data_IF_797716468082
#
_entry.id   IF_797716468082
#
_cell.length_a   1.000
_cell.length_b   1.000
_cell.length_c   1.000
_cell.angle_alpha   90.00
_cell.angle_beta   90.00
_cell.angle_gamma   90.00
#
_symmetry.space_group_name_H-M   'P 1'
#
loop_
_entity.id
_entity.type
_entity.pdbx_description
1 polymer ?
#
# COMPACT_ATOMS: atom_id res chain seq x y z
N UNK A 1 -14.80 3.17 -3.81
CA UNK A 1 -15.84 3.83 -3.83
C UNK A 1 -16.98 2.80 -3.63
N UNK A 2 -17.02 1.93 -4.70
CA UNK A 2 -17.65 1.01 -4.63
C UNK A 2 -17.85 0.54 -3.39
N UNK A 3 -16.96 -0.17 -2.91
CA UNK A 3 -16.90 -0.64 -1.37
C UNK A 3 -17.32 -0.07 -0.30
N UNK A 4 -17.12 1.24 -0.25
CA UNK A 4 -17.71 2.21 0.77
C UNK A 4 -19.35 2.37 -0.02
N UNK A 5 -19.53 2.16 -0.34
CA UNK A 5 -20.88 2.02 -0.80
C UNK A 5 -21.85 0.73 -0.86
N UNK A 6 -21.09 -0.23 -0.93
CA UNK A 6 -21.34 -2.06 -0.51
C UNK A 6 -21.78 -1.93 1.25
N UNK A 7 -21.12 -1.33 1.39
CA UNK A 7 -20.76 -1.50 3.20
C UNK A 7 -21.91 -0.69 3.98
N UNK A 8 -22.55 -1.47 4.48
CA UNK A 8 -23.77 -0.92 5.12
C UNK A 8 -23.38 -0.30 6.50
N UNK A 9 -22.50 -0.41 6.95
CA UNK A 9 -21.54 0.69 7.98
C UNK A 9 -21.02 1.74 7.99
N UNK A 10 -21.20 2.56 6.47
CA UNK A 10 -20.49 3.47 5.73
C UNK A 10 -21.84 4.28 4.34
N UNK A 11 -21.94 5.61 5.10
CA UNK A 11 -22.33 6.68 4.41
C UNK A 11 -21.18 7.38 3.46
N UNK A 12 -21.24 7.20 1.78
CA UNK A 12 -20.95 8.01 1.20
C UNK A 12 -21.49 9.26 1.03
N UNK A 13 -20.74 10.53 1.49
CA UNK A 13 -21.01 11.75 1.50
C UNK A 13 -20.58 12.64 0.24
N UNK A 14 -19.51 12.58 0.24
CA UNK A 14 -18.91 13.35 -0.91
C UNK A 14 -17.51 12.55 -1.88
N UNK A 15 -17.19 13.18 -2.64
CA UNK A 15 -16.20 12.37 -3.54
C UNK A 15 -15.43 13.71 -4.71
N UNK A 16 -14.05 13.68 -4.12
CA UNK A 16 -13.17 14.19 -4.78
C UNK A 16 -12.97 13.86 -6.09
N UNK A 17 -12.78 15.14 -7.04
CA UNK A 17 -12.17 14.70 -8.21
C UNK A 17 -11.66 15.79 -9.25
N UNK A 18 -10.11 15.37 -9.63
CA UNK A 18 -9.48 16.93 -9.99
C UNK A 18 -9.68 16.97 -11.33
N UNK A 19 -10.40 15.50 -12.11
CA UNK A 19 -10.08 15.70 -13.70
C UNK A 19 -12.07 16.20 -14.01
N UNK A 20 -11.85 17.60 -14.87
CA UNK A 20 -12.63 18.01 -15.26
C UNK A 20 -13.79 17.00 -15.83
N UNK A 21 -13.63 16.18 -16.80
CA UNK A 21 -14.64 15.56 -17.17
C UNK A 21 -15.18 14.33 -16.15
N UNK A 22 -14.56 14.03 -14.66
CA UNK A 22 -15.62 13.76 -13.66
C UNK A 22 -16.32 14.59 -12.53
N UNK A 23 -16.02 15.62 -12.35
CA UNK A 23 -17.00 16.99 -11.86
C UNK A 23 -17.68 17.42 -12.63
N UNK A 24 -18.99 17.58 -11.48
CA UNK A 24 -20.48 17.37 -11.86
C UNK A 24 -20.78 16.14 -11.97
N UNK A 25 -20.08 15.12 -12.30
CA UNK A 25 -21.37 13.43 -12.21
C UNK A 25 -21.14 12.32 -11.16
N UNK A 26 -22.32 11.66 -11.01
CA UNK A 26 -22.79 10.74 -10.30
C UNK A 26 -21.32 10.22 -10.14
N UNK A 27 -20.74 9.84 -8.98
CA UNK A 27 -20.03 9.22 -8.18
C UNK A 27 -20.39 7.64 -8.63
N UNK A 28 -21.05 6.76 -8.53
CA UNK A 28 -21.98 5.35 -8.69
C UNK A 28 -22.12 5.08 -10.04
N UNK A 29 -22.15 6.43 -11.33
CA UNK A 29 -21.98 6.23 -12.49
C UNK A 29 -20.86 5.93 -12.66
N UNK A 30 -19.97 6.95 -12.53
CA UNK A 30 -18.54 6.85 -12.52
C UNK A 30 -18.24 5.62 -12.13
N UNK A 31 -18.71 4.81 -11.37
CA UNK A 31 -18.06 3.59 -10.96
C UNK A 31 -18.93 2.31 -11.43
N UNK A 32 -19.69 2.69 -12.15
CA UNK A 32 -20.48 1.84 -12.99
C UNK A 32 -21.76 0.83 -11.78
N UNK A 33 -22.18 1.68 -10.68
CA UNK A 33 -23.09 0.80 -10.27
C UNK A 33 -24.11 2.02 -9.73
N UNK A 34 -24.63 2.55 -11.15
CA UNK A 34 -25.72 2.84 -11.03
C UNK A 34 -25.55 4.16 -9.93
N UNK A 35 -26.83 5.51 -9.91
CA UNK A 35 -26.20 6.62 -9.22
C UNK A 35 -26.53 6.20 -8.12
N UNK A 36 -26.29 6.87 -6.99
CA UNK A 36 -25.99 6.93 -5.72
C UNK A 36 -26.52 8.30 -5.36
N UNK A 37 -26.57 9.31 -6.39
CA UNK A 37 -26.69 10.51 -5.99
C UNK A 37 -25.54 11.54 -4.96
N UNK A 38 -24.77 11.10 -5.04
CA UNK A 38 -23.28 12.10 -4.72
C UNK A 38 -22.50 12.22 -6.26
N UNK A 39 -22.69 13.58 -6.09
CA UNK A 39 -21.89 14.31 -7.45
C UNK A 39 -19.84 14.35 -6.74
N UNK A 40 -19.41 13.99 -7.83
CA UNK A 40 -17.89 14.68 -7.32
C UNK A 40 -17.67 15.73 -7.87
N UNK A 41 -17.14 16.56 -6.98
CA UNK A 41 -16.47 17.88 -7.13
C UNK A 41 -14.51 18.06 -6.92
N UNK A 42 -14.64 19.48 -7.01
CA UNK A 42 -13.25 19.40 -7.37
C UNK A 42 -12.79 20.77 -5.71
N UNK A 43 -13.74 21.21 -5.21
CA UNK A 43 -14.09 22.06 -4.27
C UNK A 43 -13.80 20.96 -2.86
N UNK A 44 -12.59 21.06 -2.22
CA UNK A 44 -12.27 20.83 -0.98
C UNK A 44 -12.62 20.91 0.09
N UNK A 45 -13.46 22.66 -0.13
CA UNK A 45 -13.93 23.21 1.53
C UNK A 45 -15.22 22.58 1.34
N UNK A 46 -16.20 22.70 -0.14
CA UNK A 46 -17.64 21.87 0.01
C UNK A 46 -17.45 20.84 0.57
N UNK A 47 -16.62 19.93 0.04
CA UNK A 47 -16.16 18.37 1.14
C UNK A 47 -16.20 18.65 2.49
N UNK A 48 -15.32 19.33 2.99
CA UNK A 48 -14.78 19.29 4.49
C UNK A 48 -16.27 20.19 5.25
N UNK A 49 -17.06 21.08 4.39
CA UNK A 49 -18.33 21.66 5.12
C UNK A 49 -19.43 20.27 5.52
N UNK A 50 -19.20 19.22 5.00
CA UNK A 50 -19.64 17.86 4.69
C UNK A 50 -19.74 17.93 6.08
N UNK A 51 -18.48 17.51 6.80
CA UNK A 51 -17.96 17.28 7.90
C UNK A 51 -18.02 15.76 8.15
N UNK A 52 -16.90 15.16 6.93
CA UNK A 52 -16.99 13.88 7.00
C UNK A 52 -16.45 13.49 8.03
N UNK A 53 -17.03 11.73 8.71
CA UNK A 53 -16.00 11.45 9.73
C UNK A 53 -14.84 11.24 9.05
N UNK A 54 -14.46 10.55 8.15
CA UNK A 54 -13.48 10.24 7.62
C UNK A 54 -13.23 10.26 5.81
N UNK A 55 -11.90 10.25 5.32
CA UNK A 55 -11.54 10.90 4.15
C UNK A 55 -10.76 9.81 3.86
N UNK A 56 -10.84 8.61 2.78
CA UNK A 56 -10.40 7.93 1.75
C UNK A 56 -9.15 8.86 0.86
N UNK A 57 -8.28 8.62 1.54
CA UNK A 57 -6.94 9.75 1.31
C UNK A 57 -6.18 8.86 -0.09
N UNK A 58 -6.35 9.36 -1.32
CA UNK A 58 -5.55 8.21 -2.22
C UNK A 58 -5.22 9.45 -3.47
N UNK A 59 -4.31 10.09 -3.17
CA UNK A 59 -3.60 10.75 -4.60
C UNK A 59 -2.99 10.15 -5.35
N UNK A 60 -2.57 10.11 -6.56
CA UNK A 60 -1.55 9.90 -7.03
C UNK A 60 0.08 9.96 -5.84
N UNK A 61 0.05 11.12 -5.73
CA UNK A 61 1.40 12.21 -4.55
C UNK A 61 0.81 12.87 -3.32
N UNK A 62 1.29 12.44 -2.67
CA UNK A 62 1.14 12.76 -1.28
C UNK A 62 1.17 14.42 -1.12
N UNK A 63 0.58 14.90 -1.19
CA UNK A 63 0.67 16.39 -0.54
C UNK A 63 0.07 16.53 1.40
N UNK A 64 1.41 16.67 2.20
CA UNK A 64 1.56 17.31 3.77
C UNK A 64 0.34 18.39 3.22
N UNK A 65 0.38 19.37 2.58
CA UNK A 65 -0.10 20.47 3.01
C UNK A 65 -1.84 20.45 3.17
N UNK A 66 -2.10 19.11 2.09
CA UNK A 66 -3.67 18.95 2.16
C UNK A 66 -4.00 17.99 3.34
N UNK A 67 -3.29 16.94 3.42
CA UNK A 67 -3.30 15.95 4.97
C UNK A 67 -3.64 16.85 6.07
N UNK A 68 -2.79 18.07 6.17
CA UNK A 68 -2.63 19.11 7.20
C UNK A 68 -4.13 19.91 7.39
N UNK A 69 -4.43 20.37 6.72
CA UNK A 69 -6.08 20.56 6.58
C UNK A 69 -6.99 19.88 6.41
N UNK A 70 -7.22 18.65 5.77
CA UNK A 70 -7.97 17.93 6.64
C UNK A 70 -8.06 17.57 7.82
N UNK A 71 -6.90 17.13 8.46
CA UNK A 71 -6.53 16.56 9.63
C UNK A 71 -7.06 17.59 10.88
N UNK A 72 -6.50 18.57 10.31
CA UNK A 72 -6.72 19.92 11.17
C UNK A 72 -7.82 20.77 11.20
N UNK A 73 -8.92 20.13 9.86
CA UNK A 73 -10.53 20.28 10.34
C UNK A 73 -11.50 19.38 10.88
N UNK A 74 -10.80 18.27 11.40
CA UNK A 74 -11.02 17.44 12.56
C UNK A 74 -11.74 16.38 11.82
N UNK A 75 -10.90 15.60 10.72
CA UNK A 75 -11.66 14.79 9.44
C UNK A 75 -10.28 13.74 9.83
N UNK A 76 -10.56 12.70 10.25
CA UNK A 76 -9.77 11.57 9.86
C UNK A 76 -9.24 11.23 8.51
N UNK A 77 -8.29 10.19 8.77
CA UNK A 77 -7.95 10.03 7.36
C UNK A 77 -7.33 8.52 7.24
N UNK A 78 -7.71 7.57 6.29
CA UNK A 78 -7.20 6.43 5.77
C UNK A 78 -6.55 6.62 4.56
N UNK A 79 -5.65 6.28 4.40
CA UNK A 79 -4.42 5.95 3.18
C UNK A 79 -3.88 4.46 2.56
N UNK A 80 -3.71 4.57 1.35
CA UNK A 80 -3.13 3.12 0.78
C UNK A 80 -1.66 3.12 0.48
N UNK A 81 -1.06 2.40 0.95
CA UNK A 81 0.66 2.63 0.79
C UNK A 81 1.48 4.03 1.24
N UNK A 82 0.62 4.83 1.94
CA UNK A 82 1.29 6.03 2.71
C UNK A 82 1.06 6.21 3.68
N UNK A 83 2.36 7.33 4.77
CA UNK A 83 2.40 7.19 5.83
C UNK A 83 1.83 5.77 7.16
N UNK A 84 2.59 4.99 6.96
CA UNK A 84 2.83 3.33 7.69
C UNK A 84 2.97 3.96 9.15
N UNK A 85 3.80 4.35 9.25
CA UNK A 85 4.55 5.20 10.68
C UNK A 85 4.78 6.37 10.50
N UNK A 86 4.86 7.73 9.43
CA UNK A 86 4.81 8.58 8.77
C UNK A 86 6.71 9.37 9.26
N UNK A 87 7.53 8.32 9.56
CA UNK A 87 9.34 8.30 9.74
C UNK A 87 9.56 8.93 8.27
N UNK A 88 9.41 8.84 7.22
CA UNK A 88 9.95 8.82 5.68
C UNK A 88 9.55 10.67 5.71
N UNK A 89 8.55 10.65 6.59
CA UNK A 89 8.15 12.28 6.28
C UNK A 89 9.15 13.51 6.73
N UNK A 90 9.87 13.18 7.51
CA UNK A 90 10.71 13.91 8.10
C UNK A 90 9.71 15.01 8.96
N UNK A 91 10.05 16.41 8.53
CA UNK A 91 9.52 17.54 8.82
C UNK A 91 8.22 17.50 8.47
N UNK A 92 7.60 17.25 7.60
CA UNK A 92 6.00 16.58 7.84
C UNK A 92 5.81 16.28 8.53
N UNK A 93 6.32 15.13 8.75
CA UNK A 93 5.56 14.13 10.28
C UNK A 93 4.94 15.30 10.94
N UNK A 94 5.65 15.86 11.85
CA UNK A 94 5.25 17.00 12.84
C UNK A 94 4.12 17.57 12.80
N UNK A 95 4.34 18.15 11.37
CA UNK A 95 2.90 19.07 10.79
C UNK A 95 1.90 18.04 10.78
N UNK A 96 2.09 16.99 10.57
CA UNK A 96 0.53 15.92 10.57
C UNK A 96 0.75 15.70 12.04
N UNK A 97 1.17 15.50 12.90
CA UNK A 97 0.64 15.04 13.99
C UNK A 97 0.31 16.35 15.26
N UNK A 98 1.02 17.44 14.53
CA UNK A 98 0.44 18.68 15.00
C UNK A 98 -1.55 18.85 14.43
N UNK A 99 -1.23 18.52 13.35
CA UNK A 99 -2.85 18.81 12.63
C UNK A 99 -4.00 17.83 13.18
N UNK A 100 -3.27 16.57 13.68
CA UNK A 100 -4.31 15.61 14.17
C UNK A 100 -4.26 16.27 15.71
N UNK A 101 -3.68 17.01 16.72
CA UNK A 101 -4.01 17.03 17.66
C UNK A 101 -4.99 18.55 17.21
N UNK A 102 -4.64 19.35 17.11
CA UNK A 102 -5.61 20.41 16.57
C UNK A 102 -6.93 20.05 16.41
N UNK A 103 -7.21 19.20 15.46
CA UNK A 103 -8.57 18.85 14.74
C UNK A 103 -9.30 17.63 15.70
N UNK A 104 -8.32 16.75 16.58
CA UNK A 104 -8.62 16.15 17.30
C UNK A 104 -8.80 14.56 16.45
N UNK A 105 -7.86 14.16 15.08
CA UNK A 105 -8.18 13.45 14.28
C UNK A 105 -6.94 12.19 13.96
N UNK A 106 -7.22 11.06 13.51
CA UNK A 106 -6.03 10.02 13.18
C UNK A 106 -6.19 9.82 11.20
N UNK A 107 -5.00 9.68 11.40
CA UNK A 107 -4.79 9.17 10.36
C UNK A 107 -3.72 7.54 10.56
N UNK A 108 -4.24 6.83 9.30
CA UNK A 108 -3.92 5.60 9.09
C UNK A 108 -3.41 5.49 7.48
N UNK A 109 -2.12 4.98 7.73
CA UNK A 109 -1.73 4.22 6.17
C UNK A 109 -1.86 2.69 6.10
N UNK A 110 -2.20 2.10 5.26
CA UNK A 110 -2.42 0.79 5.07
C UNK A 110 -2.72 0.52 3.81
N UNK A 111 -2.48 -1.08 3.06
CA UNK A 111 -2.73 -1.36 2.16
C UNK A 111 -2.61 -2.92 2.25
N UNK A 112 -2.31 -3.61 1.34
CA UNK A 112 -1.70 -5.03 1.23
C UNK A 112 -0.30 -5.50 2.05
N UNK A 113 0.69 -4.17 0.90
CA UNK A 113 2.12 -4.60 1.11
C UNK A 113 2.79 -3.38 0.77
N UNK A 114 3.27 -2.11 1.63
CA UNK A 114 2.77 -2.48 2.78
C UNK A 114 1.43 -2.22 3.62
N UNK A 115 0.93 -2.91 4.90
CA UNK A 115 -0.05 -2.61 5.83
C UNK A 115 -0.36 -4.30 6.14
N UNK A 116 -1.27 -4.65 5.33
CA UNK A 116 -1.95 -5.95 5.34
C UNK A 116 -1.05 -7.01 5.66
N UNK A 117 0.47 -7.63 5.09
CA UNK A 117 1.31 -8.24 4.83
C UNK A 117 1.95 -8.67 6.31
N UNK A 118 2.06 -7.44 6.64
CA UNK A 118 3.32 -6.47 7.66
C UNK A 118 2.33 -7.47 9.41
N UNK A 119 1.08 -6.95 9.29
CA UNK A 119 -0.22 -7.07 10.29
C UNK A 119 -0.39 -8.72 10.29
N UNK A 120 -0.34 -9.39 8.92
CA UNK A 120 -0.06 -10.92 9.06
C UNK A 120 1.17 -11.50 9.54
N UNK A 121 2.07 -10.94 9.40
CA UNK A 121 3.45 -11.29 10.31
C UNK A 121 3.88 -11.00 11.56
N UNK A 122 3.08 -9.40 12.16
CA UNK A 122 2.40 -9.40 13.76
C UNK A 122 2.01 -10.82 14.03
N UNK A 123 0.49 -10.86 13.78
CA UNK A 123 -0.45 -11.75 14.35
C UNK A 123 0.45 -13.04 14.42
N UNK A 124 1.01 -13.52 13.87
CA UNK A 124 1.50 -14.79 13.68
C UNK A 124 2.64 -14.96 14.68
N UNK A 125 3.31 -13.95 14.67
CA UNK A 125 4.65 -14.01 16.09
C UNK A 125 4.31 -14.37 17.16
N UNK A 126 2.93 -13.73 17.34
CA UNK A 126 1.88 -13.61 18.84
C UNK A 126 2.15 -14.91 19.51
N UNK A 127 1.99 -16.42 18.25
CA UNK A 127 2.44 -17.53 18.96
C UNK A 127 3.73 -17.82 19.24
N UNK A 128 4.80 -17.33 19.01
CA UNK A 128 6.04 -17.63 19.45
C UNK A 128 6.70 -16.86 20.83
N UNK A 129 7.07 -18.42 21.50
CA UNK A 129 7.59 -17.99 22.73
C UNK A 129 8.97 -16.66 22.36
N UNK A 130 9.77 -17.12 21.39
CA UNK A 130 10.85 -16.29 20.69
C UNK A 130 10.82 -15.92 19.58
N UNK A 131 10.98 -14.80 18.96
CA UNK A 131 11.09 -14.44 17.36
C UNK A 131 12.99 -14.10 17.48
N UNK A 132 13.26 -14.72 16.36
CA UNK A 132 14.71 -14.41 16.41
C UNK A 132 14.68 -13.21 15.13
N UNK A 133 14.12 -14.02 14.02
CA UNK A 133 13.95 -12.74 12.58
C UNK A 133 12.70 -13.07 12.29
N UNK A 134 11.89 -12.03 11.70
CA UNK A 134 10.52 -11.76 10.83
C UNK A 134 11.06 -11.33 9.38
N UNK A 135 10.69 -12.21 8.78
CA UNK A 135 10.77 -12.51 6.86
C UNK A 135 9.57 -12.19 6.34
N UNK A 136 9.31 -11.16 5.46
CA UNK A 136 8.53 -10.65 4.24
C UNK A 136 8.60 -11.39 2.88
N UNK A 137 8.02 -11.98 2.29
CA UNK A 137 8.71 -11.74 0.85
C UNK A 137 7.47 -11.69 0.02
N UNK A 138 7.52 -10.73 -0.65
CA UNK A 138 6.63 -10.20 -1.64
C UNK A 138 7.03 -10.85 -3.26
N UNK A 139 6.66 -11.67 -4.17
CA UNK A 139 6.79 -11.65 -5.39
C UNK A 139 5.67 -11.61 -6.22
N UNK A 140 6.10 -11.02 -7.20
CA UNK A 140 4.53 -10.49 -8.37
C UNK A 140 5.13 -10.66 -9.52
N UNK A 141 4.56 -10.95 -10.87
CA UNK A 141 4.47 -10.84 -11.80
C UNK A 141 3.37 -9.35 -12.43
N UNK A 142 4.42 -8.21 -12.84
CA UNK A 142 3.56 -7.36 -12.81
C UNK A 142 3.36 -6.91 -14.33
N UNK A 143 3.78 -7.57 -15.36
CA UNK A 143 3.31 -7.34 -16.69
C UNK A 143 2.22 -6.27 -16.94
N UNK A 144 1.43 -6.76 -16.36
CA UNK A 144 0.06 -6.39 -16.27
C UNK A 144 -0.37 -4.57 -15.41
N UNK A 145 0.56 -4.69 -14.81
CA UNK A 145 0.53 -3.35 -13.89
C UNK A 145 0.76 -2.18 -14.76
N UNK A 146 0.09 -1.48 -15.37
CA UNK A 146 0.38 -0.21 -16.38
C UNK A 146 0.37 1.04 -15.59
N UNK A 147 1.66 1.04 -15.06
CA UNK A 147 1.64 2.60 -13.76
C UNK A 147 3.16 2.88 -14.30
N UNK A 148 3.81 3.59 -15.68
CA UNK A 148 4.87 4.00 -15.95
C UNK A 148 5.42 5.11 -14.61
N UNK A 149 4.66 5.86 -14.30
CA UNK A 149 4.79 7.18 -13.05
C UNK A 149 5.13 6.64 -11.80
N UNK A 150 4.84 5.03 -11.39
CA UNK A 150 5.25 4.67 -10.41
C UNK A 150 6.19 3.67 -10.39
N UNK A 151 6.69 3.12 -11.68
CA UNK A 151 7.63 1.90 -11.75
C UNK A 151 8.51 2.98 -12.19
N UNK A 152 8.83 3.31 -13.00
CA UNK A 152 10.12 4.13 -13.63
C UNK A 152 11.28 4.71 -12.64
N UNK A 153 10.37 5.53 -11.40
CA UNK A 153 11.13 5.68 -9.90
C UNK A 153 11.78 4.66 -8.81
N UNK A 154 11.18 3.40 -9.61
CA UNK A 154 11.87 1.99 -9.17
C UNK A 154 12.58 1.59 -9.47
N UNK A 155 13.16 2.11 -11.07
CA UNK A 155 14.38 1.72 -11.69
C UNK A 155 13.54 0.79 -13.34
N UNK A 156 11.96 0.85 -12.93
CA UNK A 156 11.88 -0.07 -14.48
C UNK A 156 12.61 0.60 -15.78
N UNK A 157 12.69 -0.13 -16.88
CA UNK A 157 12.85 0.78 -17.91
C UNK A 157 14.25 1.77 -18.14
N UNK A 158 14.97 1.75 -17.00
CA UNK A 158 16.55 2.09 -16.86
C UNK A 158 17.08 1.35 -17.30
N UNK A 159 18.69 1.74 -18.56
CA UNK A 159 19.53 0.26 -18.36
C UNK A 159 20.23 0.11 -17.57
N UNK A 160 20.51 -1.22 -17.91
CA UNK A 160 20.76 -1.82 -16.49
C UNK A 160 22.23 -1.83 -16.14
N UNK A 161 22.73 -1.14 -16.20
CA UNK A 161 24.47 -0.03 -15.97
C UNK A 161 23.73 0.89 -15.35
N UNK A 162 22.56 1.46 -15.34
CA UNK A 162 22.62 2.85 -14.89
C UNK A 162 23.17 3.28 -13.12
N UNK A 163 24.04 3.73 -13.05
CA UNK A 163 24.77 3.57 -11.54
C UNK A 163 23.75 4.27 -10.41
N UNK A 164 22.90 5.02 -11.02
CA UNK A 164 21.67 5.30 -9.52
C UNK A 164 20.46 4.84 -9.47
N UNK A 165 20.84 3.65 -10.35
CA UNK A 165 19.50 2.05 -9.78
C UNK A 165 19.15 1.73 -8.47
N UNK A 166 20.16 1.79 -7.58
CA UNK A 166 20.11 1.45 -6.24
C UNK A 166 19.59 2.43 -5.48
N UNK A 167 20.05 3.92 -5.81
CA UNK A 167 19.32 4.97 -5.13
C UNK A 167 18.32 5.62 -5.41
N UNK A 168 17.71 5.06 -7.08
CA UNK A 168 16.52 5.33 -7.33
C UNK A 168 15.36 4.48 -6.44
N UNK A 169 15.66 3.20 -6.56
CA UNK A 169 15.25 2.13 -5.82
C UNK A 169 14.81 2.21 -4.48
N UNK A 170 15.81 2.51 -3.86
CA UNK A 170 15.88 2.75 -2.32
C UNK A 170 14.75 3.98 -2.30
N UNK A 171 14.33 5.35 -2.96
CA UNK A 171 14.16 6.42 -2.93
C UNK A 171 12.48 6.09 -2.88
N UNK A 172 12.37 4.99 -4.41
CA UNK A 172 10.88 4.82 -4.81
C UNK A 172 10.57 2.91 -3.40
N UNK A 173 10.90 2.97 -3.51
CA UNK A 173 10.36 1.40 -2.32
C UNK A 173 11.16 2.28 -0.82
N UNK A 174 10.79 3.77 -0.55
CA UNK A 174 11.40 3.67 0.70
C UNK A 174 10.28 3.74 1.97
N UNK A 175 8.78 3.75 1.37
CA UNK A 175 7.61 2.99 2.21
C UNK A 175 8.04 1.23 2.67
N UNK A 176 8.80 0.56 2.23
CA UNK A 176 9.02 -0.43 2.89
C UNK A 176 10.01 -0.60 4.23
N UNK A 177 10.68 0.39 4.13
CA UNK A 177 11.07 1.01 5.61
C UNK A 177 10.40 1.04 6.82
N UNK A 178 9.29 1.91 6.06
CA UNK A 178 8.14 2.23 7.26
C UNK A 178 7.29 1.02 7.92
N UNK A 179 7.46 0.26 6.84
CA UNK A 179 6.52 -1.68 6.86
C UNK A 179 7.88 -2.40 8.24
N UNK A 180 9.24 -2.03 8.01
CA UNK A 180 10.30 -2.54 8.73
C UNK A 180 10.11 -2.39 10.30
N UNK A 181 9.82 -0.90 10.43
CA UNK A 181 9.57 -0.19 11.26
C UNK A 181 8.48 -0.55 11.97
N UNK A 182 7.35 -0.94 11.75
CA UNK A 182 5.84 -1.36 11.94
C UNK A 182 6.62 -2.58 12.62
N UNK A 183 6.60 -3.48 12.15
CA UNK A 183 7.31 -5.15 12.67
C UNK A 183 7.75 -5.23 13.67
N UNK A 184 8.87 -4.03 14.00
CA UNK A 184 10.50 -3.98 14.76
C UNK A 184 9.58 -3.40 16.37
N UNK A 185 8.43 -2.30 15.95
CA UNK A 185 7.60 -1.57 16.85
C UNK A 185 7.00 -2.94 17.38
N UNK A 186 6.32 -3.67 16.74
CA UNK A 186 5.38 -4.74 16.79
C UNK A 186 6.21 -5.51 18.25
N UNK A 187 7.46 -5.48 17.90
CA UNK A 187 8.27 -7.13 18.94
C UNK A 187 8.80 -6.17 20.04
N UNK A 188 9.05 -4.93 19.98
CA UNK A 188 9.47 -4.05 20.93
C UNK A 188 11.17 -4.12 21.12
N UNK A 189 11.38 -3.72 19.67
CA UNK A 189 12.65 -3.49 19.28
C UNK A 189 13.07 -2.62 19.02
N UNK A 190 13.64 -1.80 19.15
CA UNK A 190 14.71 -0.64 18.19
C UNK A 190 15.34 -1.13 17.45
N UNK A 191 15.75 -0.62 16.43
CA UNK A 191 16.61 -0.56 15.15
C UNK A 191 17.64 0.18 15.09
N UNK A 192 19.19 -0.23 15.16
CA UNK A 192 19.54 0.61 14.70
C UNK A 192 20.26 1.34 13.76
N UNK A 193 19.75 0.29 12.20
CA UNK A 193 19.68 0.61 11.66
C UNK A 193 18.46 0.40 10.20
N UNK A 194 18.21 0.72 9.08
CA UNK A 194 17.04 0.38 7.97
C UNK A 194 17.98 0.59 6.75
N UNK A 195 18.53 -0.98 6.12
CA UNK A 195 18.98 -0.42 4.72
C UNK A 195 18.30 -1.41 3.83
N UNK A 196 18.71 -0.63 3.00
CA UNK A 196 18.07 -1.10 1.32
C UNK A 196 19.06 -1.73 0.51
N UNK A 197 18.77 -2.96 -0.25
CA UNK A 197 20.04 -3.70 -0.57
C UNK A 197 19.13 -4.00 -2.21
N UNK A 198 19.21 -3.38 -3.43
CA UNK A 198 19.00 -3.46 -4.70
C UNK A 198 19.58 -4.98 -5.63
N UNK A 199 18.86 -5.92 -6.39
CA UNK A 199 19.02 -6.73 -7.74
C UNK A 199 18.38 -5.92 -9.10
N UNK A 200 18.62 -6.19 -9.84
CA UNK A 200 17.79 -6.03 -10.93
C UNK A 200 18.08 -7.33 -12.26
N UNK A 201 17.19 -7.48 -13.40
CA UNK A 201 17.46 -8.31 -14.19
C UNK A 201 16.41 -7.20 -15.22
N UNK A 202 17.66 -7.48 -16.87
CA UNK A 202 17.06 -7.17 -17.86
C UNK A 202 16.06 -7.53 -18.46
N UNK A 203 15.58 -7.15 -19.53
CA UNK A 203 14.64 -8.00 -20.28
C UNK A 203 16.08 -8.27 -21.64
N UNK A 204 15.79 -9.07 -22.35
CA UNK A 204 16.45 -9.36 -23.48
C UNK A 204 15.95 -9.36 -24.97
N UNK A 205 14.62 -8.94 -25.12
CA UNK A 205 14.15 -8.01 -26.64
C UNK A 205 13.31 -7.03 -26.11
N UNK A 206 12.83 -6.42 -26.66
CA UNK A 206 12.03 -5.07 -26.69
C UNK A 206 10.75 -5.46 -26.00
N UNK A 207 9.94 -5.21 -24.80
CA UNK A 207 8.64 -5.45 -24.02
C UNK A 207 7.91 -4.30 -24.29
N UNK A 208 6.57 -4.29 -25.12
CA UNK A 208 5.92 -3.70 -24.92
C UNK A 208 4.72 -4.04 -24.04
N UNK A 209 4.45 -2.92 -23.52
CA UNK A 209 3.48 -3.15 -22.04
C UNK A 209 2.31 -2.27 -22.52
N UNK A 210 1.66 -1.57 -23.90
CA UNK A 210 0.67 -1.10 -24.33
C UNK A 210 0.92 0.46 -24.59
N UNK A 211 1.18 1.06 -23.06
CA UNK A 211 1.13 2.40 -22.92
C UNK A 211 2.93 2.84 -22.79
N UNK A 212 3.81 1.52 -22.95
CA UNK A 212 5.30 2.35 -22.56
C UNK A 212 5.89 0.98 -23.41
N UNK A 213 7.18 1.13 -23.35
CA UNK A 213 8.32 0.06 -23.80
C UNK A 213 9.10 0.02 -23.01
N UNK A 214 9.72 -1.15 -22.66
CA UNK A 214 10.83 -1.28 -22.09
C UNK A 214 12.10 -1.84 -22.92
N UNK A 215 13.14 -0.97 -23.59
CA UNK A 215 14.01 -1.57 -24.68
C UNK A 215 14.71 -2.90 -23.92
N UNK A 216 15.18 -3.65 -25.08
CA UNK A 216 15.90 -4.71 -24.16
C UNK A 216 17.61 -4.09 -23.67
N UNK A 217 17.56 -4.81 -23.00
CA UNK A 217 19.25 -4.39 -22.10
C UNK A 217 18.85 -3.48 -20.96
N UNK A 218 17.36 -3.39 -20.72
CA UNK A 218 16.85 -2.23 -20.12
C UNK A 218 15.84 -3.23 -18.80
N UNK A 219 16.48 -2.37 -17.54
CA UNK A 219 15.71 -3.04 -16.20
C UNK A 219 14.15 -3.87 -16.56
N UNK A 220 13.95 -5.16 -16.64
CA UNK A 220 12.42 -5.33 -16.48
C UNK A 220 12.17 -6.31 -15.36
N UNK A 221 12.87 -6.02 -14.48
CA UNK A 221 12.97 -7.05 -13.17
C UNK A 221 13.70 -5.89 -12.01
N UNK A 222 12.74 -6.33 -10.72
CA UNK A 222 13.07 -5.30 -9.36
C UNK A 222 13.43 -6.22 -8.40
N UNK A 223 14.56 -6.23 -7.34
CA UNK A 223 14.40 -6.97 -6.20
C UNK A 223 14.93 -6.22 -4.96
N UNK A 224 14.39 -5.47 -4.27
CA UNK A 224 14.77 -4.74 -3.33
C UNK A 224 14.60 -5.46 -1.66
N UNK A 225 15.46 -5.77 -0.92
CA UNK A 225 15.50 -5.75 0.29
C UNK A 225 15.64 -4.43 1.45
N UNK A 226 14.83 -4.73 2.46
CA UNK A 226 14.51 -3.77 3.58
C UNK A 226 15.28 -4.77 4.77
N UNK A 227 16.22 -4.12 5.18
CA UNK A 227 16.55 -4.98 6.45
C UNK A 227 16.81 -3.87 7.47
N UNK A 228 15.89 -4.30 8.74
CA UNK A 228 16.22 -3.88 9.87
C UNK A 228 17.30 -4.41 10.61
N UNK A 229 18.35 -3.93 11.25
CA UNK A 229 18.86 -4.29 12.41
C UNK A 229 19.39 -3.70 13.36
N UNK A 230 20.21 -4.87 14.35
CA UNK A 230 20.37 -4.84 16.00
C UNK A 230 21.66 -5.00 15.65
N UNK A 231 22.70 -4.12 15.90
CA UNK A 231 24.15 -4.38 15.34
C UNK A 231 24.12 -4.83 14.03
N UNK A 232 24.93 -5.88 13.77
CA UNK A 232 25.28 -6.46 12.71
C UNK A 232 23.84 -7.78 12.20
N UNK A 233 23.21 -7.86 13.46
CA UNK A 233 22.06 -9.00 13.02
C UNK A 233 20.76 -8.31 12.08
N UNK A 234 20.16 -9.09 11.23
CA UNK A 234 19.03 -8.57 10.52
C UNK A 234 17.71 -9.51 11.56
N UNK A 235 16.78 -8.48 11.66
CA UNK A 235 15.53 -8.66 13.07
C UNK A 235 14.67 -8.72 12.07
N UNK A 236 14.14 -8.24 11.18
CA UNK A 236 12.96 -7.75 10.46
C UNK A 236 13.41 -7.74 8.47
N UNK A 237 12.81 -8.77 7.99
CA UNK A 237 13.54 -8.20 6.47
C UNK A 237 12.29 -8.52 5.34
N UNK A 238 11.81 -7.48 4.95
CA UNK A 238 11.13 -7.02 3.94
C UNK A 238 11.60 -6.75 2.68
N UNK A 239 11.40 -8.18 1.49
CA UNK A 239 11.66 -8.77 -0.15
C UNK A 239 10.47 -8.35 -0.67
N UNK A 240 10.74 -7.62 -1.35
CA UNK A 240 9.76 -7.30 -2.95
C UNK A 240 10.84 -7.99 -3.98
N UNK A 241 9.80 -8.84 -4.94
CA UNK A 241 10.43 -9.39 -6.41
C UNK A 241 9.49 -9.05 -7.22
N UNK A 242 9.73 -8.03 -8.14
CA UNK A 242 8.87 -7.83 -9.67
C UNK A 242 9.78 -8.37 -10.94
N UNK A 243 8.96 -9.07 -11.70
CA UNK A 243 9.56 -8.63 -12.73
C UNK A 243 8.06 -8.23 -13.65
N UNK A 244 8.27 -8.27 -15.48
CA UNK A 244 7.56 -7.80 -16.78
C UNK A 244 7.98 -8.95 -17.40
N UNK A 245 7.06 -9.27 -18.07
CA UNK A 245 8.07 -9.80 -19.23
C UNK A 245 8.07 -11.41 -19.46
N UNK A 246 8.64 -11.91 -20.91
CA UNK A 246 8.71 -13.88 -19.92
C UNK A 246 10.29 -13.64 -20.24
N UNK A 247 11.36 -12.76 -20.79
CA UNK A 247 12.43 -12.93 -21.09
C UNK A 247 12.94 -12.00 -20.35
N UNK A 248 13.45 -12.61 -19.15
CA UNK A 248 14.48 -11.59 -17.86
C UNK A 248 16.02 -12.43 -18.09
N UNK A 249 16.91 -11.42 -18.08
CA UNK A 249 18.37 -11.95 -17.75
C UNK A 249 18.79 -11.57 -15.94
N UNK A 250 19.09 -12.44 -15.48
CA UNK A 250 18.72 -13.27 -15.21
C UNK A 250 17.41 -14.01 -14.85
N UNK A 251 17.12 -15.32 -15.61
CA UNK A 251 15.41 -15.48 -15.46
C UNK A 251 15.35 -15.65 -13.89
N UNK A 252 14.04 -14.81 -13.62
CA UNK A 252 13.39 -14.79 -11.94
C UNK A 252 12.56 -15.28 -11.84
N UNK A 253 12.00 -16.57 -11.74
CA UNK A 253 11.13 -17.18 -12.12
C UNK A 253 10.12 -16.83 -10.60
N UNK A 254 8.89 -16.53 -10.91
CA UNK A 254 7.87 -16.15 -10.16
C UNK A 254 7.15 -17.86 -10.08
N UNK A 255 7.27 -18.65 -8.82
CA UNK A 255 6.84 -19.43 -8.91
C UNK A 255 4.69 -19.25 -8.26
N UNK A 256 4.45 -18.70 -7.33
CA UNK A 256 3.61 -18.04 -7.12
C UNK A 256 3.37 -16.68 -6.52
N UNK A 257 2.80 -15.80 -7.21
CA UNK A 257 2.27 -14.22 -7.38
C UNK A 257 2.13 -14.37 -5.56
N UNK A 258 2.10 -13.40 -4.68
CA UNK A 258 1.75 -13.18 -3.20
C UNK A 258 2.95 -12.85 -2.17
N UNK A 259 2.94 -13.35 -1.02
CA UNK A 259 3.40 -13.22 0.14
C UNK A 259 3.87 -14.82 0.78
N UNK A 260 5.24 -14.65 1.13
CA UNK A 260 5.62 -16.05 2.26
C UNK A 260 6.19 -15.02 3.17
N UNK A 261 5.55 -15.03 4.19
CA UNK A 261 5.94 -14.95 5.45
C UNK A 261 6.29 -15.53 6.26
N UNK A 262 7.29 -15.70 6.94
CA UNK A 262 8.46 -16.56 8.12
C UNK A 262 9.26 -15.77 8.93
N UNK A 263 8.79 -16.89 10.36
CA UNK A 263 9.44 -16.31 11.40
C UNK A 263 10.04 -16.90 11.78
N UNK A 264 11.39 -17.22 11.66
CA UNK A 264 12.38 -17.87 12.62
C UNK A 264 12.26 -17.61 14.29
N UNK A 265 12.02 -18.75 15.01
CA UNK A 265 11.72 -18.61 16.51
C UNK A 265 11.63 -19.53 17.07
N UNK A 266 10.58 -19.72 17.97
CA UNK A 266 10.61 -21.04 18.83
C UNK A 266 9.16 -20.80 19.17
N UNK A 267 8.02 -21.68 18.22
CA UNK A 267 7.90 -22.31 16.75
C UNK A 267 8.88 -21.50 16.03
N UNK A 268 9.45 -21.89 14.43
CA UNK A 268 9.41 -21.46 13.13
C UNK A 268 7.88 -21.44 12.67
N UNK A 269 7.71 -20.53 12.47
CA UNK A 269 6.37 -20.26 11.15
C UNK A 269 6.41 -19.74 9.93
N UNK A 270 6.13 -20.28 9.29
CA UNK A 270 5.57 -20.36 8.36
C UNK A 270 4.14 -19.86 7.43
N UNK A 271 3.59 -18.69 6.99
CA UNK A 271 2.23 -18.24 5.90
C UNK A 271 2.58 -18.12 4.82
N UNK A 272 1.60 -18.74 3.45
CA UNK A 272 1.91 -18.31 1.95
C UNK A 272 0.27 -18.15 1.78
N UNK A 273 -0.04 -16.39 1.65
CA UNK A 273 -0.63 -15.70 0.98
C UNK A 273 -0.59 -15.62 0.09
N UNK A 274 -1.44 -16.26 -0.95
CA UNK A 274 -1.85 -16.21 -2.45
C UNK A 274 -3.40 -16.03 -2.23
N UNK A 275 -3.78 -14.93 -3.34
CA UNK A 275 -5.01 -14.43 -3.59
C UNK A 275 -5.86 -14.79 -5.86
N UNK A 276 -6.56 -15.27 -5.76
CA UNK A 276 -7.19 -15.91 -6.96
C UNK A 276 -8.26 -14.58 -7.08
N UNK A 277 -8.98 -14.79 -8.11
CA UNK A 277 -9.97 -14.21 -8.65
C UNK A 277 -11.41 -15.20 -8.40
N UNK A 278 -12.18 -14.95 -8.21
CA UNK A 278 -13.22 -15.37 -8.24
C UNK A 278 -13.80 -16.22 -9.17
N UNK A 279 -14.34 -17.42 -8.66
CA UNK A 279 -14.64 -18.41 -9.89
C UNK A 279 -15.55 -17.59 -11.16
N UNK A 280 -16.41 -16.69 -10.60
CA UNK A 280 -17.18 -16.34 -11.50
C UNK A 280 -16.64 -14.88 -12.47
N UNK A 281 -15.56 -14.47 -12.23
CA UNK A 281 -14.81 -13.33 -12.51
C UNK A 281 -14.76 -13.61 -13.95
N UNK A 282 -15.04 -12.74 -15.27
CA UNK A 282 -14.74 -12.53 -16.36
C UNK A 282 -13.67 -11.44 -16.93
N UNK A 283 -12.73 -11.87 -17.29
CA UNK A 283 -11.65 -10.92 -17.70
C UNK A 283 -11.62 -10.93 -19.45
N UNK A 284 -11.52 -9.96 -20.01
CA UNK A 284 -11.91 -9.70 -21.13
C UNK A 284 -10.12 -9.37 -21.90
N UNK A 285 -9.32 -9.06 -20.74
CA UNK A 285 -8.17 -8.67 -20.92
C UNK A 285 -7.00 -8.87 -19.66
N UNK A 286 -6.59 -8.74 -19.91
CA UNK A 286 -4.97 -9.17 -18.75
C UNK A 286 -5.26 -7.29 -17.78
N UNK A 287 -5.51 -6.48 -18.14
CA UNK A 287 -5.97 -5.34 -17.61
C UNK A 287 -7.29 -5.67 -16.08
N UNK A 288 -7.65 -6.61 -16.80
CA UNK A 288 -8.72 -6.78 -15.99
C UNK A 288 -8.97 -7.34 -14.95
N UNK A 289 -7.54 -8.11 -14.67
CA UNK A 289 -6.97 -8.70 -13.30
C UNK A 289 -6.72 -7.87 -12.07
N UNK A 290 -5.95 -6.53 -12.51
CA UNK A 290 -5.60 -5.19 -11.74
C UNK A 290 -6.84 -4.87 -10.82
N UNK A 291 -8.14 -5.51 -11.12
CA UNK A 291 -8.86 -5.14 -10.24
C UNK A 291 -8.92 -5.68 -8.90
N UNK A 292 -8.47 -6.71 -9.11
CA UNK A 292 -7.91 -7.75 -7.67
C UNK A 292 -6.99 -7.08 -6.61
N UNK A 293 -6.06 -6.24 -7.55
CA UNK A 293 -4.79 -5.92 -6.86
C UNK A 293 -5.34 -4.26 -5.93
N UNK A 294 -6.09 -3.66 -6.77
CA UNK A 294 -7.05 -2.65 -6.86
C UNK A 294 -8.11 -3.18 -4.89
N UNK A 295 -8.98 -4.07 -5.28
CA UNK A 295 -9.25 -4.89 -3.73
C UNK A 295 -8.86 -4.96 -2.79
N UNK A 296 -7.37 -5.93 -2.62
CA UNK A 296 -6.87 -6.08 -1.92
C UNK A 296 -5.89 -5.16 -1.34
N UNK A 297 -5.77 -4.01 -2.01
CA UNK A 297 -5.09 -2.84 -1.60
C UNK A 297 -6.12 -1.94 -0.43
N UNK A 298 -7.24 -1.97 -1.49
CA UNK A 298 -8.63 -0.67 -0.71
C UNK A 298 -8.68 -1.22 0.94
N UNK A 299 -9.36 -2.54 0.12
CA UNK A 299 -10.45 -3.03 1.97
C UNK A 299 -9.38 -3.26 3.25
N UNK A 300 -8.30 -3.46 3.34
CA UNK A 300 -7.71 -2.83 4.68
C UNK A 300 -8.08 -1.49 5.08
N UNK A 301 -7.68 -0.72 4.74
CA UNK A 301 -8.12 1.09 4.54
C UNK A 301 -9.47 1.07 5.17
N UNK A 302 -10.14 0.73 4.12
CA UNK A 302 -11.71 0.55 4.03
C UNK A 302 -12.52 0.00 5.41
N UNK A 303 -12.35 -1.16 5.86
CA UNK A 303 -12.39 -1.76 6.84
C UNK A 303 -11.99 -1.13 8.06
N UNK A 304 -10.59 -0.39 8.08
CA UNK A 304 -9.84 0.33 9.40
C UNK A 304 -10.99 1.68 9.65
N UNK A 305 -11.89 2.18 8.60
CA UNK A 305 -12.34 3.36 9.15
C UNK A 305 -13.15 3.49 10.31
N UNK A 306 -13.81 2.50 10.80
CA UNK A 306 -14.68 2.56 12.24
C UNK A 306 -13.35 2.35 13.61
N UNK A 307 -12.70 1.83 13.63
CA UNK A 307 -11.49 1.95 14.11
C UNK A 307 -10.69 3.18 14.30
N UNK A 308 -10.11 3.50 13.35
CA UNK A 308 -9.48 5.14 12.85
C UNK A 308 -9.94 5.95 13.68
N UNK A 309 -11.85 6.10 13.06
CA UNK A 309 -12.34 7.30 13.98
C UNK A 309 -12.58 7.25 15.15
N UNK A 310 -12.63 6.24 15.80
CA UNK A 310 -12.30 5.80 17.31
C UNK A 310 -11.20 6.02 17.87
N UNK A 311 -10.60 6.47 17.01
CA UNK A 311 -8.78 5.84 17.70
C UNK A 311 -8.15 7.66 18.38
N UNK A 312 -7.33 7.49 19.00
CA UNK A 312 -6.73 9.00 19.94
C UNK A 312 -6.14 9.28 18.65
N UNK A 313 -5.71 10.80 18.32
CA UNK A 313 -5.84 11.80 17.76
C UNK A 313 -4.27 11.33 16.80
N UNK A 314 -3.64 11.39 16.18
CA UNK A 314 -2.10 10.98 15.40
C UNK A 314 -2.09 10.66 14.84
N UNK A 315 -0.58 9.52 13.95
CA UNK A 315 -0.85 8.82 13.65
C UNK A 315 -0.83 7.41 14.10
N UNK A 316 -1.90 6.41 13.41
CA UNK A 316 -2.22 5.48 13.80
C UNK A 316 -1.65 4.44 13.17
N UNK A 317 -0.90 3.36 14.16
CA UNK A 317 -0.58 1.97 13.24
C UNK A 317 -1.48 0.41 13.32
N UNK A 318 -0.93 -0.06 13.00
CA UNK A 318 -1.64 -1.98 13.64
C UNK A 318 -1.38 -1.76 14.81
N UNK A 319 -0.50 -1.33 15.67
CA UNK A 319 -0.11 -1.61 16.99
C UNK A 319 -0.59 -0.71 17.75
N UNK A 320 -1.75 0.01 17.84
CA UNK A 320 -2.03 1.24 18.07
C UNK A 320 -3.84 1.05 18.29
N UNK A 321 -4.78 0.31 16.86
CA UNK A 321 -5.98 -0.09 16.55
C UNK A 321 -6.22 -1.10 17.36
N UNK A 322 -7.50 -1.65 17.41
CA UNK A 322 -7.82 -2.41 17.67
C UNK A 322 -7.99 -4.01 16.16
N UNK A 323 -7.68 -4.88 16.45
CA UNK A 323 -7.62 -5.70 15.52
C UNK A 323 -9.30 -5.23 14.44
N UNK A 324 -8.63 -5.19 13.03
CA UNK A 324 -9.67 -4.72 11.99
C UNK A 324 -10.49 -5.86 11.55
N UNK A 325 -12.08 -5.41 11.62
CA UNK A 325 -12.89 -7.07 11.63
C UNK A 325 -13.29 -6.46 9.99
N UNK A 326 -13.73 -7.11 9.10
CA UNK A 326 -14.35 -7.18 7.76
C UNK A 326 -16.30 -7.69 7.89
N UNK A 327 -16.11 -6.60 8.37
CA UNK A 327 -17.45 -6.34 8.45
C UNK A 327 -18.76 -5.92 7.46
N UNK A 328 -19.88 -6.55 7.33
CA UNK A 328 -20.96 -6.16 6.23
C UNK A 328 -20.08 -6.73 5.00
N UNK A 329 -19.41 -7.32 4.79
CA UNK A 329 -19.04 -7.83 3.74
C UNK A 329 -19.40 -9.24 2.75
N UNK A 330 -20.29 -10.05 3.94
CA UNK A 330 -21.15 -10.91 3.71
C UNK A 330 -22.50 -10.64 3.40
N UNK A 331 -22.56 -10.97 1.70
CA UNK A 331 -23.85 -10.76 1.18
C UNK A 331 -24.95 -11.02 1.38
N UNK A 332 -26.35 -9.95 1.77
CA UNK A 332 -27.23 -10.96 2.48
C UNK A 332 -27.86 -12.10 1.52
N UNK A 333 -28.42 -13.40 2.26
CA UNK A 333 -28.63 -14.85 1.03
C UNK A 333 -29.94 -14.15 0.65
#
# INVERSE_FOLDING_TARGET
>A
MQAIAANPALDLVGCYAWSPEKVGRDVGELCGIGPLGVVATDDVDALLALQPDCVVYNPMWLDTGELVRILAAGVNVVATAAFITGHNQGAGRDRILEACRQGNSTLFGTGISPGFAELLAIVSATICDRVDKVTINEAADTTFYDSPATEIPVGFGKPIDDPDLQAMTAHGTAVFAEAVRLVADALGVELDAIVCEAEYAQTTADLDLGSWTIPAGCVAGVAASWKGLIGERVVVELNVRWRKGPTLEPDWKIDQDGWVIQIEGRPTVTLNVGFLPPPDFQAETIADFMVIGHIITAMPAINAIPAVVAAAPGIATYNDLPLILPRGVVPPG
#
